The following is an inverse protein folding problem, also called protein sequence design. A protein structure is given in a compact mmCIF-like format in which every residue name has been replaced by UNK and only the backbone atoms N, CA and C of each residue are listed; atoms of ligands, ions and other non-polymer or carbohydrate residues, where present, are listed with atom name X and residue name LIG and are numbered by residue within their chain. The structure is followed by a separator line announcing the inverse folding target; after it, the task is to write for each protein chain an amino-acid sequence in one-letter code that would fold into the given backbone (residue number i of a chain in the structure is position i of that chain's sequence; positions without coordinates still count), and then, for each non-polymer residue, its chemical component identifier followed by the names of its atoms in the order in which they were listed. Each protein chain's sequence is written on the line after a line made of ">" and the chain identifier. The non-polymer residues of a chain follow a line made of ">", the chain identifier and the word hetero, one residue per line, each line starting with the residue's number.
data_IF_627372537339
#
_entry.id   IF_627372537339
#
_cell.length_a   1.000
_cell.length_b   1.000
_cell.length_c   1.000
_cell.angle_alpha   90.00
_cell.angle_beta   90.00
_cell.angle_gamma   90.00
#
_symmetry.space_group_name_H-M   'P 1'
#
loop_
_entity.id
_entity.type
_entity.pdbx_description
1 polymer ?
#
# COMPACT_ATOMS: atom_id res chain seq x y z
N UNK A 1 -0.71 -11.01 27.65
CA UNK A 1 -1.28 -10.20 26.70
C UNK A 1 -0.59 -9.07 26.93
N UNK A 2 0.36 -8.21 26.87
CA UNK A 2 0.65 -6.88 27.26
C UNK A 2 0.69 -5.89 25.59
N UNK A 3 0.03 -5.12 26.35
CA UNK A 3 -0.13 -3.69 25.37
C UNK A 3 0.51 -2.87 26.01
N UNK A 4 1.28 -2.87 25.44
CA UNK A 4 2.95 -1.69 25.72
C UNK A 4 1.90 -0.15 25.09
N UNK A 5 1.51 0.12 26.35
CA UNK A 5 0.95 1.41 26.25
C UNK A 5 1.63 2.77 25.70
N UNK A 6 2.02 2.97 24.39
CA UNK A 6 2.93 4.16 24.01
C UNK A 6 1.82 5.22 24.34
N UNK A 7 2.13 5.85 25.37
CA UNK A 7 1.64 7.00 26.01
C UNK A 7 2.59 7.82 25.31
N UNK A 8 2.09 8.35 24.49
CA UNK A 8 2.82 9.74 23.65
C UNK A 8 1.74 10.95 23.78
N UNK A 9 2.13 11.83 24.25
CA UNK A 9 1.69 13.22 24.64
C UNK A 9 0.93 13.81 23.42
N UNK A 10 -0.21 13.64 23.44
CA UNK A 10 -0.90 14.78 22.76
C UNK A 10 -0.37 14.81 21.01
N UNK A 11 0.08 13.66 20.26
CA UNK A 11 0.91 13.84 19.13
C UNK A 11 0.15 12.72 18.03
N UNK A 12 0.23 13.32 16.88
CA UNK A 12 -0.14 13.18 15.60
C UNK A 12 0.51 11.72 15.77
N UNK A 13 -0.60 10.50 15.53
CA UNK A 13 -0.20 8.95 15.66
C UNK A 13 0.22 8.65 13.93
N UNK A 14 1.15 8.06 13.39
CA UNK A 14 1.54 7.42 12.40
C UNK A 14 0.88 6.32 12.43
N UNK A 15 -0.46 5.40 11.48
CA UNK A 15 -0.83 4.55 11.10
C UNK A 15 -0.33 4.04 9.82
N UNK A 16 0.15 2.84 9.55
CA UNK A 16 0.48 1.82 8.64
C UNK A 16 -0.14 -0.01 8.75
N UNK A 17 -1.66 0.83 7.75
CA UNK A 17 -2.57 -0.41 7.90
C UNK A 17 -2.27 -1.17 6.64
N UNK A 18 -2.63 -2.69 7.06
CA UNK A 18 -2.58 -3.79 5.40
C UNK A 18 -3.70 -4.92 5.72
N UNK A 19 -4.39 -5.37 4.93
CA UNK A 19 -5.06 -6.15 5.03
C UNK A 19 -4.49 -8.09 4.82
N UNK A 20 -4.64 -9.08 5.54
CA UNK A 20 -4.19 -9.89 5.13
C UNK A 20 -5.59 -11.01 5.10
N UNK A 21 -5.42 -12.10 3.93
CA UNK A 21 -6.67 -13.07 4.11
C UNK A 21 -6.19 -14.06 3.85
N UNK A 22 -6.38 -15.59 4.14
CA UNK A 22 -5.61 -16.52 4.06
C UNK A 22 -6.00 -16.93 2.23
N UNK A 23 -5.11 -17.85 1.89
CA UNK A 23 -5.51 -18.24 0.21
C UNK A 23 -3.77 -18.37 -0.63
N UNK A 24 -3.92 -16.71 -0.69
CA UNK A 24 -2.91 -16.82 -1.69
C UNK A 24 -1.83 -16.34 -1.05
N UNK A 25 -1.56 -15.62 -0.21
CA UNK A 25 0.16 -14.88 0.78
C UNK A 25 -0.31 -16.00 1.96
N UNK A 26 1.16 -15.96 2.47
CA UNK A 26 1.16 -17.09 3.58
C UNK A 26 1.34 -15.51 4.66
N UNK A 27 1.34 -16.03 6.16
CA UNK A 27 1.33 -14.67 7.26
C UNK A 27 2.62 -14.08 7.07
N UNK A 28 3.63 -14.86 7.01
CA UNK A 28 5.12 -14.13 6.98
C UNK A 28 4.89 -13.18 5.87
N UNK A 29 4.26 -12.88 4.99
CA UNK A 29 4.44 -11.52 4.37
C UNK A 29 3.86 -10.07 5.05
N UNK A 30 3.15 -10.24 6.20
CA UNK A 30 2.52 -9.59 7.00
C UNK A 30 4.35 -9.14 8.39
N UNK A 31 4.61 -9.90 8.51
CA UNK A 31 5.64 -9.92 9.73
C UNK A 31 6.87 -9.71 8.56
N UNK A 32 7.53 -10.36 7.72
CA UNK A 32 8.51 -9.18 6.89
C UNK A 32 8.17 -8.01 6.64
N UNK A 33 6.94 -7.54 6.43
CA UNK A 33 6.96 -6.58 5.65
C UNK A 33 6.89 -4.89 6.77
N UNK A 34 6.27 -5.87 8.01
CA UNK A 34 5.88 -4.84 9.38
C UNK A 34 7.90 -5.17 10.00
N UNK A 35 8.59 -5.85 9.93
CA UNK A 35 9.92 -5.90 10.44
C UNK A 35 10.47 -4.65 9.67
N UNK A 36 10.57 -5.19 7.84
CA UNK A 36 11.10 -4.32 7.07
C UNK A 36 11.00 -2.49 7.27
N UNK A 37 9.62 -2.34 7.67
CA UNK A 37 9.21 -1.06 7.80
C UNK A 37 10.16 -0.89 9.43
N UNK A 38 10.33 -1.44 10.26
CA UNK A 38 10.95 -1.35 11.57
C UNK A 38 12.03 -0.96 11.37
N UNK A 39 12.52 -2.08 10.61
CA UNK A 39 14.59 -1.55 10.01
C UNK A 39 15.16 -0.54 9.43
N UNK A 40 14.05 -0.24 8.86
CA UNK A 40 14.02 1.18 7.26
C UNK A 40 13.71 2.35 7.67
N UNK A 41 12.91 2.74 8.94
CA UNK A 41 12.34 4.06 9.73
C UNK A 41 12.67 4.56 10.90
N UNK A 42 13.09 5.51 10.96
CA UNK A 42 13.35 6.09 11.74
C UNK A 42 11.96 6.79 12.55
N UNK A 43 10.64 7.02 11.98
CA UNK A 43 9.50 7.41 12.17
C UNK A 43 8.88 6.47 12.96
N UNK A 44 8.22 6.67 14.22
CA UNK A 44 7.45 6.13 14.89
C UNK A 44 6.19 5.81 14.47
N UNK A 45 5.62 4.33 14.39
CA UNK A 45 4.17 4.46 13.58
C UNK A 45 4.18 2.90 14.41
N UNK A 46 2.36 2.70 14.18
CA UNK A 46 1.42 1.70 15.17
C UNK A 46 1.06 0.96 13.72
N UNK A 47 1.75 -0.63 13.45
CA UNK A 47 1.36 -1.15 12.18
C UNK A 47 0.07 -1.98 12.67
N UNK A 48 -1.06 -2.11 11.82
CA UNK A 48 -2.52 -2.50 12.12
C UNK A 48 -2.56 -3.38 10.61
N UNK A 49 -3.21 -4.70 11.26
CA UNK A 49 -3.26 -5.44 10.28
C UNK A 49 -4.50 -6.25 10.52
N UNK A 50 -5.56 -6.16 8.95
CA UNK A 50 -6.79 -6.64 8.71
C UNK A 50 -6.52 -8.42 8.84
N UNK A 51 -7.14 -8.71 9.40
CA UNK A 51 -6.78 -10.62 9.32
C UNK A 51 -7.50 -10.79 10.15
N UNK A 52 -8.10 -12.23 9.31
CA UNK A 52 -8.65 -13.68 9.98
C UNK A 52 -7.82 -14.73 10.91
N UNK A 53 -6.52 -14.59 10.79
CA UNK A 53 -5.67 -15.08 11.33
C UNK A 53 -4.53 -14.31 11.91
N UNK A 54 -3.41 -15.26 13.14
CA UNK A 54 -3.05 -14.25 13.67
C UNK A 54 -1.57 -14.37 13.02
N UNK A 55 -1.09 -12.89 12.89
CA UNK A 55 0.42 -12.29 12.04
C UNK A 55 0.73 -11.29 13.11
N UNK A 56 2.13 -11.35 12.47
CA UNK A 56 2.77 -9.79 13.18
C UNK A 56 2.60 -9.04 13.58
N UNK A 57 1.90 -7.81 14.39
CA UNK A 57 1.86 -6.55 14.24
C UNK A 57 1.46 -6.05 15.38
N UNK A 58 1.25 -4.93 15.80
CA UNK A 58 1.03 -3.84 16.47
C UNK A 58 -0.56 -4.21 17.18
N UNK A 59 -0.96 -4.13 16.11
CA UNK A 59 -2.58 -4.37 16.25
C UNK A 59 -3.15 -5.42 15.00
N UNK A 60 -4.14 -6.09 15.58
CA UNK A 60 -4.49 -6.93 14.60
C UNK A 60 -6.25 -6.86 14.34
N UNK A 61 -6.86 -6.53 13.38
CA UNK A 61 -8.35 -6.15 13.46
C UNK A 61 -8.89 -7.55 12.98
N UNK A 62 -9.97 -8.02 13.26
CA UNK A 62 -10.59 -9.10 13.55
C UNK A 62 -11.22 -9.31 11.70
N UNK A 63 -11.15 -9.55 11.05
CA UNK A 63 -11.36 -9.70 9.40
C UNK A 63 -12.99 -10.52 9.88
N UNK A 64 -14.12 -9.78 9.00
CA UNK A 64 -15.59 -9.97 9.38
C UNK A 64 -15.72 -10.82 7.71
N UNK A 65 -16.20 -11.88 7.52
CA UNK A 65 -16.58 -12.61 6.66
C UNK A 65 -18.29 -12.10 6.12
N UNK A 66 -18.64 -12.24 6.81
CA UNK A 66 -20.22 -11.71 6.96
C UNK A 66 -20.60 -10.21 6.17
N UNK A 67 -19.61 -9.33 6.50
CA UNK A 67 -19.99 -8.37 5.25
C UNK A 67 -19.60 -7.90 3.89
N UNK A 68 -20.01 -9.16 3.50
CA UNK A 68 -19.61 -9.64 1.99
C UNK A 68 -18.45 -9.20 1.11
N UNK A 69 -17.84 -8.06 2.01
CA UNK A 69 -16.92 -7.28 1.15
C UNK A 69 -15.68 -8.37 1.16
N UNK A 70 -14.98 -8.22 -0.33
CA UNK A 70 -13.99 -9.28 -1.21
C UNK A 70 -12.71 -8.54 -0.95
N UNK A 71 -11.62 -9.73 -0.55
CA UNK A 71 -10.55 -9.42 -0.65
C UNK A 71 -9.85 -8.10 -0.37
N UNK A 72 -9.05 -7.31 -0.97
CA UNK A 72 -8.65 -6.12 -1.10
C UNK A 72 -9.31 -4.53 -0.93
N UNK A 73 -11.15 -4.95 -1.41
CA UNK A 73 -11.47 -3.95 -1.01
C UNK A 73 -11.65 -4.05 0.24
N UNK A 74 -11.13 -4.51 1.26
CA UNK A 74 -11.06 -4.53 2.94
C UNK A 74 -10.23 -3.39 2.83
N UNK A 75 -9.16 -3.11 2.23
CA UNK A 75 -8.78 -1.51 2.37
C UNK A 75 -9.67 -0.22 2.44
N UNK A 76 -10.74 -0.41 1.98
CA UNK A 76 -11.50 0.80 2.20
C UNK A 76 -11.95 1.09 3.22
N UNK A 77 -12.32 0.22 4.67
CA UNK A 77 -12.42 0.33 5.88
C UNK A 77 -11.20 1.18 6.40
N UNK A 78 -10.69 1.56 6.19
CA UNK A 78 -9.24 2.32 6.35
C UNK A 78 -9.59 4.07 6.69
N UNK A 79 -10.31 4.25 5.38
CA UNK A 79 -10.60 5.68 5.18
C UNK A 79 -12.14 6.00 6.20
N UNK A 80 -12.61 5.00 6.69
CA UNK A 80 -13.51 5.33 7.91
C UNK A 80 -12.53 5.70 9.28
N UNK A 81 -13.25 6.82 9.88
CA UNK A 81 -11.81 7.46 11.03
C UNK A 81 -12.87 6.50 11.84
N UNK A 82 -13.99 5.84 11.96
CA UNK A 82 -14.07 5.20 13.06
C UNK A 82 -13.67 3.64 12.76
N UNK A 83 -12.54 3.12 12.00
CA UNK A 83 -12.23 1.81 11.53
C UNK A 83 -10.78 2.23 12.39
N UNK A 84 -9.94 1.22 12.85
CA UNK A 84 -8.72 0.95 13.32
C UNK A 84 -8.46 1.78 13.99
N UNK A 85 -8.74 2.32 15.45
CA UNK A 85 -8.60 2.99 16.44
C UNK A 85 -8.02 4.62 15.79
N UNK A 86 -8.49 5.16 14.92
CA UNK A 86 -7.92 6.38 14.27
C UNK A 86 -8.84 8.00 14.86
N UNK A 87 -7.66 8.33 15.42
CA UNK A 87 -8.04 9.73 15.95
C UNK A 87 -7.84 10.77 15.30
N UNK A 88 -8.72 12.22 15.32
CA UNK A 88 -8.71 13.18 14.45
C UNK A 88 -7.09 13.62 13.83
N UNK A 89 -6.81 13.78 13.14
CA UNK A 89 -5.04 14.63 12.52
C UNK A 89 -4.28 13.08 12.37
N UNK A 90 -4.39 11.75 12.70
CA UNK A 90 -3.91 11.06 12.30
C UNK A 90 -3.11 10.70 11.02
N UNK A 91 -1.94 10.61 10.92
CA UNK A 91 -1.66 10.35 9.52
C UNK A 91 -2.18 8.64 9.21
N UNK A 92 -2.67 8.68 8.09
CA UNK A 92 -3.12 6.98 7.79
C UNK A 92 -2.51 6.60 6.54
N UNK A 93 -1.62 5.36 6.71
CA UNK A 93 -1.35 4.47 5.51
C UNK A 93 -1.97 3.56 4.96
N UNK A 94 -2.41 2.91 4.11
CA UNK A 94 -2.98 2.01 3.49
C UNK A 94 -1.91 0.90 2.52
N UNK A 95 -1.09 -0.12 2.93
CA UNK A 95 -0.14 -0.57 1.84
C UNK A 95 -0.26 -1.61 1.69
N UNK A 96 -0.16 -2.95 0.57
CA UNK A 96 -0.16 -3.63 0.25
C UNK A 96 1.05 -4.64 0.62
N UNK A 97 0.80 -5.99 1.42
CA UNK A 97 1.70 -6.70 1.94
C UNK A 97 2.64 -7.47 1.28
N UNK A 98 2.74 -7.81 -0.25
CA UNK A 98 3.53 -7.91 -1.65
C UNK A 98 4.14 -6.80 -1.92
N UNK A 99 5.16 -6.62 -1.11
CA UNK A 99 6.36 -5.02 -1.23
C UNK A 99 7.69 -5.40 -0.30
N UNK A 100 8.38 -5.67 -0.96
CA UNK A 100 10.00 -5.14 -0.09
C UNK A 100 10.58 -3.89 -0.28
N UNK A 101 10.64 -3.78 0.68
CA UNK A 101 11.54 -2.67 1.50
C UNK A 101 12.68 -2.86 1.38
N UNK A 102 13.68 -1.60 0.37
CA UNK A 102 15.03 -1.93 0.03
C UNK A 102 15.65 -0.77 0.32
N UNK A 103 15.10 0.10 1.60
CA UNK A 103 16.29 1.48 1.95
C UNK A 103 15.35 2.33 2.97
N UNK A 104 15.67 3.37 3.05
CA UNK A 104 15.04 3.91 4.37
C UNK A 104 13.92 4.70 3.67
N UNK A 105 12.72 4.19 4.42
CA UNK A 105 11.27 4.64 3.47
C UNK A 105 11.06 6.06 4.52
N UNK A 106 11.51 6.78 5.33
CA UNK A 106 11.58 7.95 6.21
C UNK A 106 10.59 8.96 5.19
N UNK A 107 11.45 9.33 4.19
CA UNK A 107 10.43 10.23 3.19
C UNK A 107 9.49 10.04 2.70
N UNK A 108 9.34 8.56 2.28
CA UNK A 108 7.78 8.02 1.70
C UNK A 108 6.77 7.95 2.82
N UNK A 109 7.22 7.68 4.12
CA UNK A 109 6.12 7.55 5.44
C UNK A 109 5.56 8.73 5.93
N UNK A 110 6.67 9.87 5.76
CA UNK A 110 6.90 10.93 6.73
C UNK A 110 6.00 12.34 5.32
N UNK A 111 6.06 11.99 4.12
CA UNK A 111 5.82 12.64 3.10
C UNK A 111 4.30 13.57 3.80
N UNK A 112 4.42 14.29 3.87
CA UNK A 112 2.75 15.67 4.18
C UNK A 112 1.62 15.21 3.52
N UNK A 113 0.60 15.23 4.25
CA UNK A 113 -0.96 15.44 3.51
C UNK A 113 -1.46 16.23 3.92
N UNK A 114 -2.13 17.00 3.38
CA UNK A 114 -3.42 17.93 4.47
C UNK A 114 -4.67 16.97 3.71
N UNK A 115 -5.49 17.58 4.62
CA UNK A 115 -6.81 17.60 4.58
C UNK A 115 -7.07 18.00 2.79
N UNK A 116 -8.21 16.61 2.51
CA UNK A 116 -8.57 16.47 0.73
C UNK A 116 -7.66 16.16 0.04
N UNK A 117 -6.03 15.62 0.66
CA UNK A 117 -4.97 15.40 -0.39
C UNK A 117 -5.14 13.65 0.12
N UNK A 118 -4.29 12.82 -0.94
CA UNK A 118 -3.90 11.65 -1.04
C UNK A 118 -2.46 11.52 -1.82
N UNK A 119 -1.78 11.09 -0.84
CA UNK A 119 -0.55 10.84 -1.41
C UNK A 119 0.05 8.90 -2.04
N UNK A 120 0.00 8.92 -3.00
CA UNK A 120 0.30 7.51 -3.24
C UNK A 120 1.51 7.78 -4.66
N UNK A 121 1.81 6.36 -4.87
CA UNK A 121 3.09 5.51 -5.62
C UNK A 121 2.68 6.44 -6.65
N UNK A 122 3.82 7.24 -7.36
CA UNK A 122 3.93 7.59 -9.09
C UNK A 122 3.29 6.41 -9.69
N UNK A 123 2.90 6.41 -10.82
CA UNK A 123 2.42 5.20 -11.75
C UNK A 123 3.55 5.59 -12.77
N UNK A 124 4.78 4.86 -13.13
CA UNK A 124 5.59 4.77 -14.31
C UNK A 124 5.32 4.33 -15.45
N UNK A 125 4.16 3.21 -15.24
CA UNK A 125 3.71 2.47 -16.54
C UNK A 125 2.21 3.07 -17.26
N UNK A 126 2.32 2.40 -17.95
CA UNK A 126 1.08 3.06 -18.63
C UNK A 126 -0.04 2.78 -17.88
N UNK A 127 -1.17 3.63 -17.71
CA UNK A 127 -2.39 3.17 -16.69
C UNK A 127 -3.63 4.90 -17.28
N UNK A 128 -4.98 4.70 -17.21
CA UNK A 128 -5.48 5.77 -17.21
C UNK A 128 -5.48 6.19 -15.66
N UNK A 129 -5.46 5.60 -14.60
CA UNK A 129 -5.73 5.50 -12.95
C UNK A 129 -4.02 6.25 -13.09
N UNK A 130 -4.19 7.58 -11.97
CA UNK A 130 -3.28 8.30 -11.61
C UNK A 130 -3.30 7.95 -9.98
N UNK A 131 -3.68 7.20 -9.74
CA UNK A 131 -3.27 6.18 -8.19
C UNK A 131 -3.19 5.01 -7.76
N UNK A 132 -2.46 4.39 -7.16
CA UNK A 132 -1.96 2.83 -7.30
C UNK A 132 -2.26 2.24 -5.86
N UNK A 133 -3.07 1.43 -5.81
CA UNK A 133 -3.49 0.85 -4.58
C UNK A 133 -2.44 0.06 -3.70
N UNK A 134 -1.17 -0.05 -4.10
CA UNK A 134 -0.10 -0.87 -3.10
C UNK A 134 0.29 0.29 -2.22
N UNK A 135 -0.57 2.00 -2.03
CA UNK A 135 0.26 2.79 -1.03
C UNK A 135 -0.81 4.14 -1.46
N UNK A 136 -1.56 4.11 -0.24
CA UNK A 136 -2.65 5.59 -0.50
C UNK A 136 -1.61 5.59 1.32
N UNK A 137 -2.11 7.54 1.35
CA UNK A 137 -1.71 8.00 2.29
C UNK A 137 -2.46 9.50 2.44
N UNK A 138 -3.32 9.65 4.05
CA UNK A 138 -4.10 10.78 4.30
C UNK A 138 -4.05 10.84 5.34
N UNK A 139 -5.40 11.80 5.47
CA UNK A 139 -4.98 12.37 7.02
C UNK A 139 -6.89 11.69 7.72
N UNK A 140 -6.65 11.16 9.06
CA UNK A 140 -7.78 10.24 9.04
C UNK A 140 -9.13 11.23 8.89
N UNK A 141 -10.21 10.83 8.39
CA UNK A 141 -11.38 11.25 8.37
C UNK A 141 -11.71 11.91 7.24
N UNK A 142 -10.68 12.39 6.27
CA UNK A 142 -10.17 13.85 5.28
C UNK A 142 -10.97 13.13 4.33
N UNK A 143 -10.81 11.88 3.74
CA UNK A 143 -11.56 11.07 2.66
C UNK A 143 -12.97 9.96 2.89
N UNK A 144 -13.28 10.46 4.16
CA UNK A 144 -14.12 9.16 4.28
C UNK A 144 -15.33 8.69 3.95
N UNK A 145 -15.42 9.91 2.53
CA UNK A 145 -16.92 9.61 1.95
C UNK A 145 -16.12 8.56 0.86
N UNK A 146 -15.30 7.78 0.53
CA UNK A 146 -14.63 6.93 -0.02
C UNK A 146 -15.24 5.47 0.76
N UNK A 147 -15.00 5.43 2.36
CA UNK A 147 -15.88 4.56 2.58
C UNK A 147 -17.24 4.41 2.75
N UNK A 148 -18.12 5.85 2.79
CA UNK A 148 -19.57 5.95 3.04
C UNK A 148 -19.96 5.70 1.90
N UNK A 149 -19.32 6.14 0.67
CA UNK A 149 -20.35 5.56 -0.71
C UNK A 149 -19.69 4.28 -0.45
N UNK A 150 -18.72 3.81 -0.62
CA UNK A 150 -18.58 2.29 -0.97
C UNK A 150 -19.55 1.10 0.29
N UNK A 151 -20.06 1.82 1.34
CA UNK A 151 -20.59 1.25 2.18
C UNK A 151 -22.45 1.17 2.07
N UNK A 152 -22.72 1.63 1.42
CA UNK A 152 -24.04 2.07 0.91
C UNK A 152 -24.58 1.17 -0.09
N UNK A 153 -23.68 0.75 -0.97
CA UNK A 153 -23.72 -0.89 -1.83
C UNK A 153 -22.01 -1.55 -2.29
N UNK A 154 -21.89 -2.36 -1.02
CA UNK A 154 -20.48 -2.94 -1.76
C UNK A 154 -20.78 -3.82 -2.58
N UNK A 155 -21.39 -4.55 -2.70
CA UNK A 155 -21.60 -5.64 -4.16
C UNK A 155 -21.49 -4.93 -5.62
N UNK A 156 -22.87 -4.01 -5.19
CA UNK A 156 -22.71 -3.12 -6.54
C UNK A 156 -21.15 -2.64 -7.09
N UNK A 157 -20.12 -1.99 -6.33
CA UNK A 157 -18.89 -1.58 -6.26
C UNK A 157 -17.83 -2.67 -6.79
N UNK A 158 -17.59 -3.74 -5.94
CA UNK A 158 -16.76 -5.01 -6.44
C UNK A 158 -17.06 -5.53 -7.74
N UNK A 159 -18.31 -5.10 -8.22
CA UNK A 159 -18.45 -5.65 -9.44
C UNK A 159 -18.69 -5.04 -10.37
N UNK A 160 -18.85 -3.58 -10.11
CA UNK A 160 -19.44 -2.34 -11.35
C UNK A 160 -17.74 -2.29 -12.39
N UNK A 161 -16.77 -2.34 -11.81
CA UNK A 161 -15.42 -2.00 -12.78
C UNK A 161 -15.35 -3.24 -13.98
N UNK A 162 -15.52 -4.35 -13.56
CA UNK A 162 -15.44 -5.63 -14.39
C UNK A 162 -16.58 -5.06 -15.08
N UNK A 163 -18.02 -5.05 -14.90
CA UNK A 163 -19.30 -5.02 -15.93
C UNK A 163 -19.42 -4.45 -16.86
N UNK A 164 -18.55 -3.03 -16.43
CA UNK A 164 -17.88 -2.08 -18.05
C UNK A 164 -16.70 -2.29 -18.15
N UNK A 165 -15.94 -3.17 -18.16
CA UNK A 165 -14.85 -3.75 -18.76
C UNK A 165 -13.85 -2.81 -18.43
N UNK A 166 -13.66 -2.66 -17.58
CA UNK A 166 -12.12 -1.68 -17.08
C UNK A 166 -11.33 -2.46 -16.27
N UNK A 167 -12.02 -4.00 -15.82
CA UNK A 167 -11.14 -4.54 -15.30
C UNK A 167 -11.32 -6.24 -16.03
N UNK A 168 -10.21 -6.93 -16.14
CA UNK A 168 -10.54 -8.33 -16.10
C UNK A 168 -10.98 -9.37 -15.66
N UNK A 169 -11.18 -9.24 -14.43
CA UNK A 169 -11.73 -10.32 -13.31
C UNK A 169 -12.65 -9.36 -12.52
N UNK A 170 -13.28 -10.34 -11.67
CA UNK A 170 -14.68 -9.74 -11.07
C UNK A 170 -14.12 -9.47 -9.71
N UNK A 171 -13.84 -8.93 -8.47
CA UNK A 171 -13.70 -8.09 -7.26
C UNK A 171 -12.16 -7.41 -7.61
N UNK A 172 -11.52 -7.31 -8.52
CA UNK A 172 -10.76 -6.52 -9.05
C UNK A 172 -11.46 -4.94 -8.95
N UNK A 173 -10.68 -3.87 -8.99
CA UNK A 173 -10.88 -2.90 -9.60
C UNK A 173 -10.88 -1.95 -7.96
N UNK A 174 -10.66 -1.94 -7.09
CA UNK A 174 -10.73 -1.50 -5.77
C UNK A 174 -9.88 -0.16 -5.80
N UNK A 175 -8.82 0.56 -6.58
CA UNK A 175 -7.70 1.45 -7.05
C UNK A 175 -8.53 1.94 -8.31
N UNK A 176 -9.75 1.78 -9.00
CA UNK A 176 -10.47 2.20 -10.07
C UNK A 176 -11.43 3.24 -9.31
N UNK A 177 -12.05 2.50 -8.19
CA UNK A 177 -12.97 2.81 -7.40
C UNK A 177 -12.47 4.26 -6.55
N UNK A 178 -11.43 3.88 -6.04
CA UNK A 178 -10.74 4.64 -4.98
C UNK A 178 -10.05 6.28 -6.14
N UNK A 179 -9.96 5.90 -7.17
CA UNK A 179 -9.44 7.02 -8.20
C UNK A 179 -10.79 7.85 -8.46
N UNK A 180 -11.63 7.32 -8.87
CA UNK A 180 -13.05 7.72 -9.81
C UNK A 180 -13.49 8.68 -8.25
N UNK A 181 -13.96 7.80 -7.41
CA UNK A 181 -14.17 8.50 -5.75
C UNK A 181 -13.05 10.04 -5.69
N UNK A 182 -12.04 9.95 -5.74
CA UNK A 182 -11.16 11.03 -5.45
C UNK A 182 -11.54 12.01 -6.62
N UNK A 183 -11.90 11.65 -8.08
CA UNK A 183 -11.91 12.84 -9.83
C UNK A 183 -13.28 13.58 -8.83
N UNK A 184 -14.31 12.46 -8.50
CA UNK A 184 -15.66 13.01 -8.16
C UNK A 184 -15.86 14.17 -7.14
N UNK A 185 -15.06 13.92 -6.03
CA UNK A 185 -14.70 14.71 -4.95
C UNK A 185 -13.66 15.69 -4.60
N UNK A 186 -13.12 15.96 -6.09
CA UNK A 186 -12.12 16.90 -5.80
C UNK A 186 -10.60 16.87 -5.27
N UNK A 187 -10.72 15.25 -4.94
CA UNK A 187 -9.31 15.42 -4.08
C UNK A 187 -8.07 15.44 -4.60
N UNK A 188 -7.03 16.45 -4.04
CA UNK A 188 -5.69 16.46 -4.77
C UNK A 188 -5.09 15.05 -4.46
N UNK A 189 -4.52 14.66 -5.53
CA UNK A 189 -3.31 13.25 -5.58
C UNK A 189 -2.34 14.18 -5.78
N UNK A 190 -1.56 13.73 -4.73
CA UNK A 190 0.43 13.24 -4.14
C UNK A 190 0.85 12.30 -4.84
N UNK A 191 1.82 12.28 -6.15
CA UNK A 191 2.15 11.59 -6.91
C UNK A 191 3.51 11.58 -6.09
N UNK A 192 4.13 10.20 -5.23
CA UNK A 192 5.88 10.49 -5.00
C UNK A 192 7.03 10.51 -6.14
N UNK A 193 7.56 10.49 -5.84
CA UNK A 193 9.14 10.96 -6.87
C UNK A 193 9.12 9.28 -7.18
N UNK A 194 8.72 8.86 -8.82
CA UNK A 194 9.10 7.83 -9.20
C UNK A 194 9.64 7.24 -9.21
N UNK A 195 11.34 7.18 -9.11
CA UNK A 195 12.65 6.71 -8.53
C UNK A 195 12.68 5.84 -7.21
N UNK A 196 11.29 5.96 -6.41
CA UNK A 196 10.93 5.57 -4.96
C UNK A 196 10.64 4.36 -5.27
N UNK A 197 10.08 3.66 -6.48
CA UNK A 197 9.32 2.90 -6.31
C UNK A 197 9.67 1.50 -7.17
N UNK A 198 9.83 0.60 -7.85
CA UNK A 198 9.90 -0.38 -8.90
C UNK A 198 8.74 -1.04 -8.29
N UNK A 199 8.38 -1.44 -10.27
CA UNK A 199 7.16 -2.88 -10.20
C UNK A 199 8.21 -3.66 -10.55
N UNK A 200 8.17 -4.82 -10.04
CA UNK A 200 9.19 -5.80 -9.99
C UNK A 200 8.84 -6.44 -11.24
N UNK A 201 7.26 -7.14 -11.95
CA UNK A 201 7.48 -7.89 -12.94
C UNK A 201 7.70 -7.14 -14.80
N UNK A 202 7.30 -5.62 -14.51
CA UNK A 202 7.35 -4.85 -15.53
C UNK A 202 9.53 -4.09 -15.33
N UNK A 203 9.35 -3.51 -14.43
CA UNK A 203 10.95 -3.18 -14.76
C UNK A 203 12.17 -3.87 -14.02
N UNK A 204 11.78 -4.86 -13.90
CA UNK A 204 12.88 -5.85 -13.67
C UNK A 204 13.58 -6.37 -14.72
N UNK A 205 12.36 -7.29 -15.05
CA UNK A 205 12.74 -8.35 -16.49
C UNK A 205 12.58 -7.71 -17.79
N UNK A 206 12.16 -6.14 -17.78
CA UNK A 206 11.95 -5.45 -19.45
C UNK A 206 12.55 -4.52 -19.00
N UNK A 207 12.93 -3.77 -18.05
CA UNK A 207 13.56 -2.17 -17.77
C UNK A 207 13.65 -1.15 -18.23
N UNK A 208 12.31 -1.10 -19.14
CA UNK A 208 12.58 0.14 -20.19
C UNK A 208 12.21 1.36 -19.33
N UNK A 209 11.20 1.61 -18.69
CA UNK A 209 10.68 2.52 -18.34
C UNK A 209 11.34 3.12 -17.03
N UNK A 210 12.00 2.30 -16.12
CA UNK A 210 12.55 3.00 -14.72
C UNK A 210 14.05 2.99 -15.06
N UNK A 211 14.90 2.03 -16.17
CA UNK A 211 15.83 2.42 -16.48
C UNK A 211 16.00 4.02 -17.03
N UNK A 212 15.17 4.32 -17.98
CA UNK A 212 14.94 5.44 -18.64
C UNK A 212 14.58 6.73 -17.52
N UNK A 213 14.02 6.53 -16.53
CA UNK A 213 13.64 7.16 -15.48
C UNK A 213 15.41 7.70 -14.60
N UNK A 214 15.87 6.71 -14.47
CA UNK A 214 17.28 6.62 -13.78
C UNK A 214 18.39 6.92 -14.64
N UNK A 215 18.42 6.82 -15.83
CA UNK A 215 19.16 7.20 -17.00
C UNK A 215 18.98 8.84 -16.79
N UNK A 216 17.96 9.54 -17.11
CA UNK A 216 17.16 10.91 -17.31
C UNK A 216 17.72 11.65 -16.61
N UNK A 217 17.55 10.95 -14.67
CA UNK A 217 17.76 11.55 -13.54
C UNK A 217 19.25 11.77 -13.10
N UNK A 218 19.70 10.46 -13.15
CA UNK A 218 20.68 10.36 -12.13
C UNK A 218 22.22 9.86 -13.55
N UNK A 219 21.75 9.69 -14.61
CA UNK A 219 22.81 9.75 -15.76
C UNK A 219 23.32 8.84 -15.33
N UNK A 220 22.73 7.58 -14.53
CA UNK A 220 23.29 6.02 -14.67
C UNK A 220 22.94 5.21 -15.73
N UNK A 221 23.66 3.89 -16.42
CA UNK A 221 22.98 3.47 -17.15
C UNK A 221 22.63 2.86 -17.12
N UNK A 222 21.63 1.64 -16.06
CA UNK A 222 20.62 0.94 -16.10
C UNK A 222 20.76 0.49 -14.63
N UNK A 223 19.62 -0.28 -14.04
CA UNK A 223 20.05 -1.40 -12.54
C UNK A 223 20.07 -2.42 -13.32
N UNK A 224 21.08 -3.25 -12.32
CA UNK A 224 21.31 -4.64 -12.89
C UNK A 224 20.24 -5.66 -12.48
N UNK A 225 19.66 -6.36 -13.35
CA UNK A 225 18.83 -7.44 -12.45
C UNK A 225 19.73 -8.30 -11.48
N UNK A 226 18.91 -8.41 -10.25
CA UNK A 226 18.94 -8.75 -9.10
C UNK A 226 19.65 -7.56 -8.11
N UNK A 227 19.96 -6.79 -8.65
CA UNK A 227 20.53 -5.18 -7.81
C UNK A 227 19.65 -4.07 -7.75
N UNK A 228 19.18 -3.37 -6.79
CA UNK A 228 18.55 -2.33 -6.34
C UNK A 228 19.35 -1.47 -6.19
N UNK A 229 18.78 -0.37 -7.55
CA UNK A 229 19.95 1.03 -6.92
C UNK A 229 19.42 1.83 -6.02
N UNK A 230 20.16 2.94 -5.32
CA UNK A 230 20.24 2.88 -4.03
C UNK A 230 19.07 4.15 -3.68
N UNK A 231 18.21 4.75 -5.16
CA UNK A 231 17.44 5.17 -4.81
C UNK A 231 15.87 4.84 -4.62
N UNK A 232 15.66 3.20 -5.13
CA UNK A 232 14.36 2.49 -4.60
C UNK A 232 14.05 2.20 -3.02
N UNK A 233 13.19 2.35 -2.63
CA UNK A 233 13.05 2.70 -1.19
C UNK A 233 12.09 1.19 -1.13
N UNK A 234 10.94 0.70 -2.00
CA UNK A 234 10.15 -0.46 -2.57
C UNK A 234 10.28 -0.99 -3.63
N UNK A 235 10.21 -2.16 -3.79
CA UNK A 235 10.02 -3.40 -4.82
C UNK A 235 8.56 -3.82 -4.96
N UNK A 236 7.61 -3.19 -5.27
CA UNK A 236 6.31 -3.50 -5.59
C UNK A 236 5.92 -4.83 -6.42
N UNK A 237 5.30 -6.07 -5.79
CA UNK A 237 5.51 -7.07 -6.64
C UNK A 237 3.66 -7.02 -7.11
N UNK A 238 3.65 -7.48 -8.01
CA UNK A 238 2.11 -7.34 -8.56
C UNK A 238 1.59 -9.06 -9.04
N UNK A 239 0.51 -9.10 -9.12
CA UNK A 239 -0.27 -10.25 -9.85
C UNK A 239 -0.42 -12.14 -9.41
N UNK A 240 -1.41 -12.67 -9.38
CA UNK A 240 -0.98 -13.90 -8.80
C UNK A 240 0.13 -14.53 -9.66
N UNK A 241 0.59 -15.85 -8.92
CA UNK A 241 1.49 -16.34 -9.92
C UNK A 241 2.82 -15.25 -9.60
N UNK A 242 2.82 -14.64 -8.70
CA UNK A 242 4.84 -14.31 -8.68
C UNK A 242 4.95 -13.79 -7.20
N UNK A 243 4.55 -15.04 -6.18
CA UNK A 243 5.04 -14.50 -4.80
C UNK A 243 6.45 -14.36 -4.63
N UNK A 244 6.59 -13.58 -3.74
CA UNK A 244 7.85 -13.20 -3.62
C UNK A 244 9.03 -14.17 -3.57
N UNK A 245 8.62 -15.46 -2.43
CA UNK A 245 9.19 -16.38 -2.30
C UNK A 245 9.66 -17.58 -3.39
N UNK A 246 8.87 -17.06 -4.98
CA UNK A 246 9.87 -17.60 -6.12
C UNK A 246 10.88 -16.96 -6.94
N UNK A 247 11.20 -15.80 -5.68
CA UNK A 247 12.64 -15.28 -6.59
C UNK A 247 13.96 -15.30 -5.87
N UNK A 248 15.06 -15.71 -6.38
CA UNK A 248 16.04 -15.57 -5.45
C UNK A 248 17.08 -14.65 -5.90
N UNK A 249 16.80 -13.16 -5.86
CA UNK A 249 17.65 -12.06 -5.96
C UNK A 249 18.09 -11.80 -4.73
N UNK A 250 19.33 -11.23 -5.01
CA UNK A 250 19.69 -10.64 -4.00
C UNK A 250 19.37 -9.73 -2.51
N UNK A 251 18.75 -8.66 -3.50
CA UNK A 251 18.37 -7.66 -2.83
C UNK A 251 16.52 -8.27 -1.90
N UNK A 252 16.27 -9.22 -2.35
CA UNK A 252 14.92 -10.18 -1.68
C UNK A 252 15.93 -10.73 -0.60
N UNK A 253 16.76 -11.54 -0.78
CA UNK A 253 17.11 -12.14 0.49
C UNK A 253 17.87 -11.69 1.48
N UNK A 254 18.23 -9.98 0.80
CA UNK A 254 18.75 -9.52 1.94
C UNK A 254 17.74 -8.09 2.59
N UNK A 255 16.39 -8.17 2.20
CA UNK A 255 15.98 -6.90 2.76
C UNK A 255 14.28 -7.78 3.31
N UNK A 256 13.69 -8.74 2.59
CA UNK A 256 12.77 -9.28 2.98
C UNK A 256 12.80 -10.73 3.62
N UNK A 257 13.67 -10.39 5.16
CA UNK A 257 13.50 -11.49 5.80
C UNK A 257 12.99 -11.28 7.22
N UNK A 258 13.38 -12.03 7.96
CA UNK A 258 12.75 -12.25 9.53
C UNK A 258 13.52 -11.22 10.31
#
# INVERSE_FOLDING_TARGET
>A
MFVKTLILYGGIILKICTVYFDGYYTPDYVSKLYRSLKRNSSIPFEFICLSDTDVEADVILPYNSYDKIKIHWHKLKFFSPQFAYQNPGDDIIVMDIDQVITGNVDELIGHPVQDNEMVTYGIWWKSLLESNGGFYKFKSGSLKYIWDEFAKNPDYWQTHYYNVGDVHTPYYGEQNYVFWKMEEYKTKLIKTPEEWICKYSSDFKENFTLNKIYRDKFKTDYMILGDVHKYIKVVHFTGPGKTIHEHNESFIKENWRE
#
